data_IF_595587152059
#
_entry.id   IF_595587152059
#
_cell.length_a   1.000
_cell.length_b   1.000
_cell.length_c   1.000
_cell.angle_alpha   90.00
_cell.angle_beta   90.00
_cell.angle_gamma   90.00
#
_symmetry.space_group_name_H-M   'P 1'
#
loop_
_entity.id
_entity.type
_entity.pdbx_description
1 polymer ?
#
# COMPACT_ATOMS: atom_id res chain seq x y z
N UNK A 1 -34.94 -50.91 10.46
CA UNK A 1 -33.97 -51.88 10.80
C UNK A 1 -32.50 -51.08 9.75
N UNK A 2 -31.49 -50.58 10.04
CA UNK A 2 -30.57 -50.02 9.33
C UNK A 2 -29.50 -50.00 10.57
N UNK A 3 -28.68 -50.97 10.64
CA UNK A 3 -27.49 -50.98 11.48
C UNK A 3 -26.79 -50.77 10.55
N UNK A 4 -25.29 -50.10 10.89
CA UNK A 4 -23.72 -50.39 10.50
C UNK A 4 -22.96 -48.84 10.40
N UNK A 5 -22.62 -48.07 11.35
CA UNK A 5 -21.47 -48.10 11.71
C UNK A 5 -19.86 -48.58 10.99
N UNK A 6 -18.96 -47.37 11.03
CA UNK A 6 -17.84 -47.10 10.23
C UNK A 6 -17.79 -45.60 10.47
N UNK A 7 -16.82 -45.46 10.80
CA UNK A 7 -14.99 -45.75 11.51
C UNK A 7 -14.76 -44.02 11.93
N UNK A 8 -13.89 -44.11 13.19
CA UNK A 8 -13.19 -43.17 13.87
C UNK A 8 -12.14 -42.37 12.97
N UNK A 9 -11.96 -41.15 13.26
CA UNK A 9 -10.54 -40.53 13.51
C UNK A 9 -10.91 -39.76 14.57
N UNK A 10 -10.31 -39.81 15.71
CA UNK A 10 -10.18 -38.72 17.14
C UNK A 10 -8.68 -38.37 17.01
N UNK A 11 -8.76 -37.32 17.22
CA UNK A 11 -7.48 -36.40 17.62
C UNK A 11 -7.88 -35.35 18.14
N UNK A 12 -8.34 -34.42 18.63
CA UNK A 12 -7.54 -33.41 19.81
C UNK A 12 -6.31 -33.08 19.88
N UNK A 13 -6.18 -31.77 20.02
CA UNK A 13 -6.18 -30.77 20.37
C UNK A 13 -6.18 -29.39 20.20
N UNK A 14 -7.69 -28.83 20.50
CA UNK A 14 -7.19 -27.16 20.44
C UNK A 14 -6.11 -26.84 20.95
N UNK A 15 -5.13 -25.87 20.67
CA UNK A 15 -4.08 -25.38 21.86
C UNK A 15 -3.88 -23.99 20.75
N UNK A 16 -4.59 -22.77 21.49
CA UNK A 16 -4.88 -21.61 20.69
C UNK A 16 -3.39 -20.75 20.27
N UNK A 17 -3.30 -20.46 18.91
CA UNK A 17 -2.41 -19.78 18.65
C UNK A 17 -2.36 -18.43 18.77
N UNK A 18 -1.95 -17.47 19.68
CA UNK A 18 -1.34 -16.25 19.56
C UNK A 18 -0.76 -15.65 18.45
N UNK A 19 -1.83 -15.33 17.69
CA UNK A 19 -0.12 -14.81 16.32
C UNK A 19 -0.31 -13.64 16.36
N UNK A 20 0.87 -13.69 17.34
CA UNK A 20 1.62 -12.15 17.42
C UNK A 20 0.93 -11.01 16.21
N UNK A 21 0.54 -9.87 16.56
CA UNK A 21 -0.07 -8.88 15.78
C UNK A 21 1.42 -7.93 15.12
N UNK A 22 1.65 -8.52 14.09
CA UNK A 22 2.55 -8.08 12.71
C UNK A 22 2.29 -6.63 12.77
N UNK A 23 2.56 -5.21 13.28
CA UNK A 23 2.28 -4.05 13.36
C UNK A 23 3.14 -4.06 11.73
N UNK A 24 2.81 -3.33 10.65
CA UNK A 24 3.45 -2.85 9.70
C UNK A 24 4.81 -1.54 10.30
N UNK A 25 6.00 -2.36 10.19
CA UNK A 25 6.90 -1.86 10.22
C UNK A 25 6.67 -0.36 9.34
N UNK A 26 7.15 1.10 10.06
CA UNK A 26 6.84 2.06 8.59
C UNK A 26 8.17 1.79 8.59
N UNK A 27 8.08 1.93 6.41
CA UNK A 27 9.45 2.08 5.57
C UNK A 27 10.44 3.33 5.90
N UNK A 28 11.26 3.26 6.29
CA UNK A 28 11.99 4.49 6.64
C UNK A 28 12.86 4.58 5.23
N UNK A 29 12.29 5.53 4.59
CA UNK A 29 13.29 5.75 3.18
C UNK A 29 14.37 6.05 3.69
N UNK A 30 16.00 5.45 2.94
CA UNK A 30 17.06 5.95 2.88
C UNK A 30 17.45 7.62 3.08
N UNK A 31 18.23 8.19 3.19
CA UNK A 31 18.76 9.57 3.42
C UNK A 31 18.92 9.64 1.49
N UNK A 32 18.18 10.26 0.63
CA UNK A 32 18.36 10.68 -0.51
C UNK A 32 19.22 11.69 -0.80
N UNK A 33 20.09 11.79 -1.56
CA UNK A 33 21.45 12.79 -2.08
C UNK A 33 20.47 14.17 -2.25
N UNK A 34 19.42 13.78 -3.14
CA UNK A 34 18.55 15.53 -3.05
C UNK A 34 16.92 14.90 -2.42
N UNK A 35 16.26 15.80 -1.70
CA UNK A 35 15.29 16.29 -1.41
C UNK A 35 13.93 15.54 -2.31
N UNK A 36 14.11 15.45 -3.62
CA UNK A 36 13.26 15.41 -4.83
C UNK A 36 14.08 13.70 -5.50
N UNK A 37 15.29 13.25 -4.87
CA UNK A 37 15.46 11.90 -5.26
C UNK A 37 14.55 10.68 -4.44
N UNK A 38 13.35 10.15 -4.89
CA UNK A 38 12.70 9.49 -4.21
C UNK A 38 13.17 7.98 -4.30
N UNK A 39 14.16 7.72 -4.94
CA UNK A 39 14.76 6.39 -5.16
C UNK A 39 16.08 6.02 -4.62
N UNK A 40 16.74 7.14 -4.17
CA UNK A 40 18.07 7.52 -3.45
C UNK A 40 19.30 6.77 -4.84
N UNK A 41 19.04 6.91 -6.17
CA UNK A 41 19.53 6.82 -7.53
C UNK A 41 21.34 8.07 -7.26
N UNK A 42 20.49 9.20 -6.84
CA UNK A 42 21.74 10.51 -6.89
C UNK A 42 21.21 11.58 -8.12
N UNK A 43 20.06 11.33 -8.46
CA UNK A 43 19.67 12.21 -9.13
C UNK A 43 18.39 13.06 -9.31
N UNK A 44 17.55 13.92 -9.48
CA UNK A 44 16.48 14.51 -9.36
C UNK A 44 15.80 13.81 -9.65
N UNK A 45 14.43 13.63 -9.06
CA UNK A 45 13.22 13.23 -10.01
C UNK A 45 12.06 14.01 -10.11
N UNK A 46 11.00 13.51 -11.20
CA UNK A 46 9.79 14.86 -10.91
C UNK A 46 8.64 14.07 -10.83
N UNK A 47 7.85 14.29 -9.55
CA UNK A 47 6.36 14.05 -9.77
C UNK A 47 5.68 15.24 -10.46
N UNK A 48 4.48 14.01 -10.95
CA UNK A 48 3.40 15.00 -12.06
C UNK A 48 2.32 14.16 -11.34
N UNK A 49 1.45 14.95 -11.36
CA UNK A 49 -0.04 14.73 -11.20
C UNK A 49 -0.86 14.75 -12.32
N UNK A 50 -1.19 13.22 -12.29
CA UNK A 50 -2.76 12.15 -13.17
C UNK A 50 -3.87 12.78 -12.78
N UNK A 51 -4.35 13.86 -12.53
CA UNK A 51 -5.61 13.93 -11.70
C UNK A 51 -6.99 13.53 -12.11
N UNK A 52 -6.80 13.11 -13.34
CA UNK A 52 -8.08 12.50 -14.34
C UNK A 52 -7.94 11.22 -13.84
N UNK A 53 -6.78 10.22 -13.27
CA UNK A 53 -6.56 8.90 -13.17
C UNK A 53 -7.86 8.00 -12.92
N UNK A 54 -8.25 6.83 -13.65
CA UNK A 54 -9.37 5.39 -13.57
C UNK A 54 -8.47 4.97 -12.45
N UNK A 55 -8.11 4.33 -11.08
CA UNK A 55 -8.02 3.38 -9.90
C UNK A 55 -8.87 2.64 -9.12
N UNK A 56 -8.95 1.21 -9.90
CA UNK A 56 -9.77 0.13 -9.19
C UNK A 56 -11.43 0.04 -9.52
N UNK A 57 -10.95 0.86 -10.82
CA UNK A 57 -12.76 1.31 -11.62
C UNK A 57 -13.18 2.20 -11.01
N UNK A 58 -12.73 3.34 -9.75
CA UNK A 58 -12.89 4.78 -9.83
C UNK A 58 -12.64 5.62 -10.66
N UNK A 59 -13.37 6.40 -11.50
CA UNK A 59 -13.31 7.36 -12.23
C UNK A 59 -12.75 8.89 -11.56
N UNK A 60 -11.74 9.22 -12.24
CA UNK A 60 -10.66 10.60 -11.69
C UNK A 60 -10.88 10.58 -10.35
N UNK A 61 -10.29 9.30 -9.74
CA UNK A 61 -9.32 9.03 -8.54
C UNK A 61 -8.30 9.77 -7.94
N UNK A 62 -7.45 10.13 -9.31
CA UNK A 62 -6.28 10.73 -9.27
C UNK A 62 -5.22 9.45 -8.89
N UNK A 63 -3.95 10.17 -9.76
CA UNK A 63 -2.37 9.26 -9.03
C UNK A 63 -1.46 10.71 -9.66
N UNK A 64 -0.42 9.74 -8.72
CA UNK A 64 0.97 10.92 -8.90
C UNK A 64 1.88 9.72 -10.38
N UNK A 65 2.41 10.51 -10.82
CA UNK A 65 3.86 9.41 -11.21
C UNK A 65 4.97 10.17 -10.76
N UNK A 66 5.37 9.29 -10.28
CA UNK A 66 7.04 9.51 -10.63
C UNK A 66 8.00 9.13 -11.20
N UNK A 67 8.75 10.24 -11.88
CA UNK A 67 9.51 9.61 -13.16
C UNK A 67 10.95 10.10 -12.47
N UNK A 68 12.08 8.78 -12.72
CA UNK A 68 12.96 8.87 -12.11
C UNK A 68 14.39 9.56 -13.01
N UNK A 69 15.09 10.50 -12.37
CA UNK A 69 15.95 10.83 -13.24
C UNK A 69 17.31 9.85 -13.81
N UNK A 70 18.06 10.65 -14.57
CA UNK A 70 19.27 9.91 -14.80
C UNK A 70 20.38 10.98 -15.49
N UNK A 71 21.91 10.68 -15.54
CA UNK A 71 22.45 11.37 -16.42
C UNK A 71 22.36 12.21 -17.57
N UNK A 72 21.28 11.28 -18.21
CA UNK A 72 20.84 11.84 -19.34
C UNK A 72 19.58 12.52 -19.14
N UNK A 73 18.78 12.76 -17.79
CA UNK A 73 17.50 13.65 -17.45
C UNK A 73 16.58 12.91 -17.30
N UNK A 74 15.27 13.46 -17.57
CA UNK A 74 14.01 12.75 -17.54
C UNK A 74 13.53 12.28 -18.85
N UNK A 75 13.45 10.92 -18.45
CA UNK A 75 12.84 10.31 -19.52
C UNK A 75 11.24 9.07 -18.94
N UNK A 76 10.61 8.90 -19.51
CA UNK A 76 9.36 8.32 -19.32
C UNK A 76 9.57 6.46 -19.05
N UNK A 77 10.74 6.38 -19.44
CA UNK A 77 11.26 4.98 -19.65
C UNK A 77 11.34 4.11 -18.28
N UNK A 78 11.80 4.87 -17.24
CA UNK A 78 11.71 5.03 -15.42
C UNK A 78 10.58 5.44 -14.88
N UNK A 79 9.50 5.12 -14.30
CA UNK A 79 8.48 5.66 -13.62
C UNK A 79 7.56 4.24 -12.65
N UNK A 80 7.50 5.01 -11.78
CA UNK A 80 6.12 4.42 -10.57
C UNK A 80 4.96 5.37 -10.72
N UNK A 81 4.05 4.49 -10.31
CA UNK A 81 2.77 5.32 -10.45
C UNK A 81 1.85 5.21 -8.53
N UNK A 82 1.87 5.97 -8.24
CA UNK A 82 1.32 6.08 -7.18
C UNK A 82 -0.21 6.52 -6.74
N UNK A 83 -1.39 5.80 -5.97
CA UNK A 83 -2.34 6.17 -5.58
C UNK A 83 -2.65 5.79 -4.44
N UNK A 84 -4.33 5.98 -4.53
CA UNK A 84 -4.73 5.64 -2.78
C UNK A 84 -4.95 3.96 -2.84
N UNK A 85 -4.80 3.36 -4.08
CA UNK A 85 -4.46 1.82 -3.58
C UNK A 85 -3.09 1.23 -3.31
N UNK A 86 -2.26 2.21 -3.74
CA UNK A 86 -0.52 1.87 -3.51
C UNK A 86 -0.95 1.01 -2.15
N UNK A 87 -0.34 0.25 -2.08
CA UNK A 87 0.43 -0.48 -0.62
C UNK A 87 0.68 0.43 0.52
N UNK A 88 0.52 0.86 1.99
CA UNK A 88 0.74 1.71 2.80
C UNK A 88 0.25 2.82 2.65
N UNK A 89 -0.61 3.23 0.88
CA UNK A 89 -1.40 4.62 1.23
C UNK A 89 -2.64 4.28 1.95
N UNK A 90 -3.46 5.19 3.21
CA UNK A 90 -4.42 4.96 3.76
C UNK A 90 -5.74 5.13 2.85
N UNK A 91 -7.12 4.66 3.09
CA UNK A 91 -8.05 4.76 2.84
C UNK A 91 -8.38 3.60 1.30
N UNK A 92 -9.06 4.29 0.39
CA UNK A 92 -9.25 3.58 -1.27
C UNK A 92 -9.16 4.55 -2.12
N UNK A 93 -9.04 4.05 -3.37
CA UNK A 93 -9.25 5.62 -4.35
C UNK A 93 -10.63 5.50 -4.26
N UNK A 94 -10.96 6.73 -4.89
CA UNK A 94 -12.52 6.70 -4.76
C UNK A 94 -13.20 7.28 -3.82
N UNK A 95 -12.96 7.03 -2.54
CA UNK A 95 -13.40 7.23 -1.56
C UNK A 95 -13.07 8.54 -0.61
N UNK A 96 -13.77 9.42 -0.74
CA UNK A 96 -13.41 10.29 0.60
C UNK A 96 -13.76 9.84 1.70
N UNK A 97 -12.96 9.81 2.52
CA UNK A 97 -13.28 9.23 3.98
C UNK A 97 -13.83 10.40 4.74
N UNK A 98 -15.35 10.17 5.17
CA UNK A 98 -15.98 11.66 5.81
C UNK A 98 -14.59 12.28 6.81
N UNK A 99 -14.23 13.57 6.91
CA UNK A 99 -13.63 14.13 7.23
C UNK A 99 -13.16 13.57 9.07
N UNK A 100 -12.07 13.09 9.13
CA UNK A 100 -11.61 12.68 11.18
C UNK A 100 -11.56 13.81 11.15
N UNK A 101 -12.88 14.32 12.34
CA UNK A 101 -12.43 15.44 12.79
C UNK A 101 -11.51 15.31 13.37
N UNK A 102 -10.71 16.51 13.66
CA UNK A 102 -9.19 16.92 14.41
C UNK A 102 -9.10 16.88 15.41
N UNK A 103 -10.38 16.41 16.10
CA UNK A 103 -10.62 16.06 17.38
C UNK A 103 -10.78 14.86 18.18
N UNK A 104 -9.74 13.80 17.74
CA UNK A 104 -9.59 12.32 18.38
C UNK A 104 -8.43 12.59 18.88
N UNK A 105 -7.66 12.52 19.97
CA UNK A 105 -6.56 12.34 20.67
C UNK A 105 -6.26 10.55 20.23
N UNK A 106 -5.07 10.52 19.70
CA UNK A 106 -4.31 9.61 19.87
C UNK A 106 -4.10 9.10 21.56
N UNK A 107 -4.68 8.18 22.28
CA UNK A 107 -4.55 7.43 23.30
C UNK A 107 -3.70 6.44 22.95
#
# INVERSE_FOLDING_TARGET
MHKRRALALAAAVASGLLAPLTLPTPATAAPAKYTDDFNGDGYHDLATSAVRATVGGASGAGAVVVTYGSASGISAARHTVLSQNTSGAPGTAGKTTPSVPCSQPVT
#
